data_IF_671975558169
#
_entry.id   IF_671975558169
#
_cell.length_a   1.000
_cell.length_b   1.000
_cell.length_c   1.000
_cell.angle_alpha   90.00
_cell.angle_beta   90.00
_cell.angle_gamma   90.00
#
_symmetry.space_group_name_H-M   'P 1'
#
loop_
_entity.id
_entity.type
_entity.pdbx_description
1 polymer ?
#
# COMPACT_ATOMS: atom_id res chain seq x y z
N UNK A 1 9.45 28.72 -18.37
CA UNK A 1 10.36 28.00 -17.20
C UNK A 1 11.34 26.72 -17.97
N UNK A 2 12.92 27.37 -18.22
CA UNK A 2 13.47 26.57 -19.21
C UNK A 2 14.55 25.39 -18.94
N UNK A 3 13.63 24.26 -19.35
CA UNK A 3 14.59 23.11 -19.18
C UNK A 3 15.66 22.22 -18.41
N UNK A 4 14.41 22.10 -17.16
CA UNK A 4 15.09 21.32 -15.72
C UNK A 4 15.55 20.34 -16.37
N UNK A 5 15.03 19.41 -17.16
CA UNK A 5 14.93 18.17 -17.62
C UNK A 5 16.14 17.80 -18.34
N UNK A 6 16.95 18.45 -19.08
CA UNK A 6 17.81 18.07 -20.05
C UNK A 6 19.30 17.58 -19.92
N UNK A 7 19.48 17.83 -18.51
CA UNK A 7 20.93 17.46 -17.58
C UNK A 7 20.53 16.37 -16.09
N UNK A 8 19.93 15.32 -16.45
CA UNK A 8 20.47 14.49 -14.95
C UNK A 8 21.32 13.31 -16.02
N UNK A 9 22.27 13.78 -16.08
CA UNK A 9 23.48 12.89 -16.23
C UNK A 9 23.42 11.28 -16.01
N UNK A 10 23.20 10.48 -17.41
CA UNK A 10 23.14 8.95 -17.90
C UNK A 10 21.49 8.25 -17.83
N UNK A 11 20.85 9.99 -18.53
CA UNK A 11 19.48 9.74 -19.24
C UNK A 11 19.48 10.00 -20.18
N UNK A 12 18.62 9.44 -21.30
CA UNK A 12 18.46 10.40 -22.22
C UNK A 12 17.44 11.56 -22.04
N UNK A 13 17.19 12.60 -22.85
CA UNK A 13 16.44 13.39 -23.23
C UNK A 13 14.85 13.49 -23.27
N UNK A 14 14.39 13.40 -22.00
CA UNK A 14 12.84 13.31 -22.38
C UNK A 14 11.85 14.59 -22.97
N UNK A 15 11.03 13.76 -24.25
CA UNK A 15 10.33 14.44 -25.08
C UNK A 15 9.17 15.40 -23.35
N UNK A 16 8.56 16.74 -23.82
CA UNK A 16 7.12 16.91 -23.26
C UNK A 16 6.11 16.23 -23.15
N UNK A 17 6.04 15.02 -23.90
CA UNK A 17 5.20 13.78 -23.92
C UNK A 17 5.34 12.74 -22.68
N UNK A 18 6.38 12.69 -23.02
CA UNK A 18 6.97 11.52 -21.76
C UNK A 18 7.16 11.84 -20.14
N UNK A 19 7.35 13.11 -20.33
CA UNK A 19 7.47 14.15 -18.77
C UNK A 19 6.19 13.78 -18.40
N UNK A 20 5.26 14.12 -19.06
CA UNK A 20 3.74 14.68 -18.96
C UNK A 20 2.90 13.27 -18.60
N UNK A 21 3.73 12.06 -19.30
CA UNK A 21 2.98 10.51 -18.83
C UNK A 21 4.09 10.09 -17.69
N UNK A 22 5.08 10.31 -16.78
CA UNK A 22 5.79 10.39 -16.11
C UNK A 22 4.94 10.61 -14.59
N UNK A 23 4.66 12.34 -15.37
CA UNK A 23 3.85 12.61 -14.16
C UNK A 23 2.30 12.23 -13.77
N UNK A 24 1.69 12.09 -14.88
CA UNK A 24 0.44 11.15 -14.71
C UNK A 24 0.59 10.11 -13.72
N UNK A 25 1.68 8.81 -14.13
CA UNK A 25 2.18 7.67 -13.53
C UNK A 25 1.91 7.79 -12.36
N UNK A 26 3.14 9.10 -11.65
CA UNK A 26 3.07 9.39 -10.53
C UNK A 26 1.81 9.71 -9.76
N UNK A 27 1.02 10.57 -10.29
CA UNK A 27 -0.04 10.88 -9.87
C UNK A 27 -1.03 9.78 -9.01
N UNK A 28 -1.50 8.73 -10.31
CA UNK A 28 -2.22 7.40 -9.96
C UNK A 28 -1.61 6.84 -9.13
N UNK A 29 -0.12 6.59 -8.88
CA UNK A 29 0.94 5.94 -7.91
C UNK A 29 -0.23 6.94 -6.20
N UNK A 30 0.26 8.05 -6.51
CA UNK A 30 -0.17 8.77 -4.84
C UNK A 30 -1.80 8.09 -4.95
N UNK A 31 -2.47 8.39 -5.63
CA UNK A 31 -3.58 8.14 -5.49
C UNK A 31 -4.27 6.97 -4.35
N UNK A 32 -3.39 5.33 -5.62
CA UNK A 32 -2.96 4.46 -4.77
C UNK A 32 -2.85 4.54 -3.37
N UNK A 33 -1.92 4.69 -3.52
CA UNK A 33 -1.18 4.56 -1.85
C UNK A 33 -2.32 5.40 -1.30
N UNK A 34 -2.73 6.70 -1.12
CA UNK A 34 -3.69 7.23 -0.63
C UNK A 34 -5.12 6.27 0.05
N UNK A 35 -5.24 5.42 -1.46
CA UNK A 35 -6.58 4.56 -1.17
C UNK A 35 -5.34 3.23 -0.01
N UNK A 36 -4.92 2.96 0.02
CA UNK A 36 -4.03 1.82 0.10
C UNK A 36 -4.36 2.35 1.76
N UNK A 37 -3.41 3.50 1.94
CA UNK A 37 -3.54 4.36 3.82
C UNK A 37 -5.16 4.38 4.19
N UNK A 38 -5.83 4.30 3.46
CA UNK A 38 -7.72 4.52 4.20
C UNK A 38 -7.86 2.82 4.70
N UNK A 39 -7.22 1.81 3.64
CA UNK A 39 -7.76 0.30 3.93
C UNK A 39 -6.57 -0.06 4.90
N UNK A 40 -5.50 0.71 5.36
CA UNK A 40 -4.96 0.20 6.59
C UNK A 40 -5.48 1.28 8.02
N UNK A 41 -6.08 2.06 8.11
CA UNK A 41 -7.10 2.81 9.05
C UNK A 41 -7.80 1.88 9.13
N UNK A 42 -8.68 1.91 8.47
CA UNK A 42 -10.12 0.62 8.38
C UNK A 42 -9.69 -0.66 8.95
N UNK A 43 -8.66 -1.20 8.62
CA UNK A 43 -7.80 -2.58 9.22
C UNK A 43 -7.67 -2.75 10.75
N UNK A 44 -6.72 -1.54 11.18
CA UNK A 44 -6.29 -1.56 12.37
C UNK A 44 -7.90 -1.35 13.39
N UNK A 45 -8.66 0.47 13.11
CA UNK A 45 -9.55 0.08 13.71
C UNK A 45 -10.71 -1.62 14.05
N UNK A 46 -10.67 -2.02 12.96
CA UNK A 46 -11.28 -2.83 12.98
C UNK A 46 -10.88 -4.28 13.73
N UNK A 47 -9.51 -4.78 13.65
CA UNK A 47 -8.76 -5.10 14.63
C UNK A 47 -9.09 -5.02 15.80
N UNK A 48 -8.70 -3.72 16.62
CA UNK A 48 -9.18 -3.19 18.02
C UNK A 48 -10.69 -3.58 18.38
N UNK A 49 -11.67 -3.23 17.42
CA UNK A 49 -12.73 -3.27 17.91
C UNK A 49 -13.33 -4.86 17.89
N UNK A 50 -12.59 -5.59 16.54
CA UNK A 50 -12.68 -6.96 17.85
C UNK A 50 -12.16 -7.76 18.47
N UNK A 51 -11.10 -7.14 18.77
CA UNK A 51 -10.46 -7.66 20.17
C UNK A 51 -10.73 -7.38 21.04
N UNK A 52 -11.50 -5.66 21.19
CA UNK A 52 -12.15 -5.41 22.35
C UNK A 52 -13.42 -6.47 22.79
N UNK A 53 -14.22 -6.71 21.24
CA UNK A 53 -15.70 -7.29 21.89
C UNK A 53 -15.24 -8.94 22.15
N UNK A 54 -14.19 -9.34 21.74
CA UNK A 54 -13.88 -10.86 21.78
C UNK A 54 -13.35 -10.71 23.36
N UNK A 55 -12.01 -9.73 23.97
CA UNK A 55 -12.26 -9.84 25.37
C UNK A 55 -13.53 -9.59 26.23
N UNK A 56 -14.53 -8.83 25.82
CA UNK A 56 -15.68 -8.60 26.95
C UNK A 56 -16.30 -10.23 26.53
N UNK A 57 -16.28 -10.95 25.35
CA UNK A 57 -17.67 -11.98 25.50
C UNK A 57 -17.27 -13.38 26.18
N UNK A 58 -15.98 -13.12 26.66
CA UNK A 58 -15.61 -14.74 27.15
C UNK A 58 -15.01 -14.50 28.50
N UNK A 59 -15.05 -15.28 29.27
CA UNK A 59 -13.91 -15.35 30.69
C UNK A 59 -12.91 -16.24 30.48
N UNK A 60 -12.78 -17.39 29.71
CA UNK A 60 -11.48 -18.03 29.38
C UNK A 60 -10.57 -17.53 29.50
N UNK A 61 -9.37 -17.96 29.41
CA UNK A 61 -7.84 -17.57 29.57
C UNK A 61 -7.36 -18.73 28.84
N UNK A 62 -6.26 -18.22 27.84
CA UNK A 62 -6.19 -16.92 27.44
C UNK A 62 -7.61 -16.94 26.59
N UNK A 63 -8.07 -15.51 26.76
CA UNK A 63 -9.55 -15.00 26.28
C UNK A 63 -9.83 -15.04 24.75
N UNK A 64 -8.21 -14.77 24.00
CA UNK A 64 -8.47 -14.92 22.54
C UNK A 64 -8.83 -16.14 21.73
N UNK A 65 -8.40 -17.36 22.41
CA UNK A 65 -9.03 -18.59 22.36
C UNK A 65 -10.41 -19.04 22.95
N UNK A 66 -11.04 -18.09 23.43
CA UNK A 66 -12.53 -18.39 23.44
C UNK A 66 -13.12 -19.02 22.81
N UNK A 67 -14.32 -19.82 22.95
CA UNK A 67 -15.56 -20.45 22.28
C UNK A 67 -16.40 -19.67 21.52
N UNK A 68 -16.81 -17.98 22.18
CA UNK A 68 -17.77 -16.84 21.65
C UNK A 68 -17.51 -16.90 20.09
N UNK A 69 -18.37 -16.26 19.00
CA UNK A 69 -18.54 -15.69 18.24
C UNK A 69 -17.61 -14.84 17.61
N UNK A 70 -17.45 -13.95 18.81
CA UNK A 70 -16.68 -12.99 18.81
C UNK A 70 -14.92 -12.95 18.80
N UNK A 71 -14.66 -13.84 19.77
CA UNK A 71 -13.36 -14.67 20.07
C UNK A 71 -13.18 -15.66 18.41
N UNK A 72 -14.37 -16.38 17.90
CA UNK A 72 -13.86 -16.85 16.26
C UNK A 72 -13.35 -16.22 15.58
N UNK A 73 -14.32 -15.25 15.51
CA UNK A 73 -14.15 -13.73 14.57
C UNK A 73 -13.00 -13.42 14.43
N UNK A 74 -12.37 -12.79 15.65
CA UNK A 74 -10.90 -12.04 15.87
C UNK A 74 -9.85 -13.27 15.88
N UNK A 75 -10.23 -14.75 15.77
CA UNK A 75 -9.19 -15.57 15.30
C UNK A 75 -8.69 -15.72 13.67
N UNK A 76 -10.51 -15.51 13.02
CA UNK A 76 -10.46 -15.65 11.72
C UNK A 76 -10.08 -14.51 10.90
N UNK A 77 -10.25 -13.32 11.77
CA UNK A 77 -9.17 -11.83 11.35
C UNK A 77 -7.87 -11.57 11.06
N UNK A 78 -7.43 -12.07 12.21
CA UNK A 78 -5.81 -12.42 12.44
C UNK A 78 -5.55 -13.48 11.32
N UNK A 79 -6.00 -14.65 11.50
CA UNK A 79 -5.18 -15.54 10.49
C UNK A 79 -5.93 -15.05 9.14
N UNK A 80 -6.25 -14.30 8.51
CA UNK A 80 -6.44 -13.55 7.39
C UNK A 80 -5.68 -12.77 6.87
N UNK A 81 -4.45 -12.21 8.43
CA UNK A 81 -3.22 -11.39 7.99
C UNK A 81 -3.12 -9.74 7.20
N UNK A 82 -4.66 -9.73 7.00
CA UNK A 82 -4.86 -8.60 6.01
C UNK A 82 -4.28 -7.56 5.83
N UNK A 83 -2.94 -6.87 7.52
CA UNK A 83 -2.04 -5.95 7.25
C UNK A 83 -1.16 -6.44 6.39
N UNK A 84 -0.76 -7.75 6.93
CA UNK A 84 0.23 -8.24 5.64
C UNK A 84 -0.36 -8.09 3.92
N UNK A 85 -1.14 -8.23 3.60
CA UNK A 85 -1.98 -8.32 2.50
C UNK A 85 -1.53 -6.57 1.72
N UNK A 86 -2.44 -5.95 3.02
CA UNK A 86 -2.01 -4.22 2.62
C UNK A 86 -0.61 -3.94 2.20
N UNK A 87 0.09 -4.34 3.58
CA UNK A 87 1.86 -3.88 3.27
C UNK A 87 2.25 -4.54 2.03
N UNK A 88 2.03 -5.24 1.36
CA UNK A 88 2.71 -6.20 0.18
C UNK A 88 1.61 -5.30 -0.80
N UNK A 89 0.73 -5.10 -1.25
CA UNK A 89 -0.06 -4.32 -2.26
C UNK A 89 0.75 -2.88 -1.95
N UNK A 90 1.14 -1.99 -0.84
CA UNK A 90 1.78 -0.82 -1.07
C UNK A 90 2.56 -1.16 -1.66
N UNK A 91 4.07 -2.40 -1.45
CA UNK A 91 5.34 -2.46 -1.55
C UNK A 91 5.26 -2.62 -3.43
N UNK A 92 4.16 -3.39 -3.92
CA UNK A 92 3.78 -3.55 -5.39
C UNK A 92 2.85 -2.34 -5.93
N UNK A 93 2.72 -1.15 -5.65
CA UNK A 93 2.11 -0.57 -6.34
C UNK A 93 3.31 0.11 -6.04
N UNK A 94 4.06 0.88 -4.86
CA UNK A 94 5.57 1.70 -5.21
C UNK A 94 6.25 0.70 -6.67
N UNK A 95 6.58 -0.07 -6.18
CA UNK A 95 7.51 -0.87 -7.25
C UNK A 95 7.18 -0.98 -8.68
N UNK A 96 5.38 -1.49 -9.14
CA UNK A 96 5.01 -0.97 -10.22
C UNK A 96 4.78 0.35 -11.01
N UNK A 97 4.68 1.55 -10.10
CA UNK A 97 5.20 2.88 -10.52
C UNK A 97 6.10 3.12 -10.86
N UNK A 98 7.30 2.80 -10.03
CA UNK A 98 8.58 2.89 -10.25
C UNK A 98 9.00 2.36 -11.87
N UNK A 99 8.68 1.26 -11.83
CA UNK A 99 9.32 0.50 -13.07
C UNK A 99 7.91 1.01 -14.33
N UNK A 100 7.22 1.48 -14.02
CA UNK A 100 6.53 2.21 -15.47
C UNK A 100 7.32 3.43 -15.55
N UNK A 101 7.50 4.39 -14.44
CA UNK A 101 8.36 5.43 -15.00
C UNK A 101 9.67 5.11 -15.26
N UNK A 102 10.24 3.73 -15.08
CA UNK A 102 11.53 3.45 -15.30
C UNK A 102 11.46 3.31 -17.24
N UNK A 103 10.39 2.48 -17.03
CA UNK A 103 10.08 2.01 -18.99
C UNK A 103 10.11 3.14 -19.81
N UNK A 104 8.86 4.52 -19.05
CA UNK A 104 9.43 5.96 -19.80
C UNK A 104 10.67 6.53 -20.34
N UNK A 105 11.61 6.38 -18.44
CA UNK A 105 12.80 7.30 -18.47
C UNK A 105 13.64 7.12 -19.57
N UNK A 106 13.84 5.31 -19.76
CA UNK A 106 15.04 4.47 -20.51
C UNK A 106 16.70 5.31 -20.45
N UNK A 107 16.60 5.15 -19.53
CA UNK A 107 18.80 5.22 -19.00
C UNK A 107 19.77 5.13 -20.48
N UNK A 108 20.33 5.85 -20.75
CA UNK A 108 21.19 6.24 -22.39
C UNK A 108 22.10 5.02 -21.47
N UNK A 109 22.57 5.15 -20.38
CA UNK A 109 23.78 4.00 -20.42
C UNK A 109 23.60 2.97 -19.62
N UNK A 110 23.82 1.32 -19.97
CA UNK A 110 23.91 0.74 -19.38
C UNK A 110 24.82 0.24 -17.78
#
# INVERSE_FOLDING_TARGET
MDNQHKHIKGYRDLSQTEIDLMNQIKAKGAELLQLQAQLVGHLSTALETKAHAARLSTTHEPWDQGASDECIELRRFKAAEPMRWAAIGKTDIETGVMALVRAVAQPATL
#
